data_IF_545086948289
#
_entry.id   IF_545086948289
#
_cell.length_a   1.000
_cell.length_b   1.000
_cell.length_c   1.000
_cell.angle_alpha   90.00
_cell.angle_beta   90.00
_cell.angle_gamma   90.00
#
_symmetry.space_group_name_H-M   'P 1'
#
loop_
_entity.id
_entity.type
_entity.pdbx_description
1 polymer ?
#
# COMPACT_ATOMS: atom_id res chain seq x y z
N UNK A 1 14.48 -10.93 -7.40
CA UNK A 1 14.58 -11.26 -8.46
C UNK A 1 13.97 -10.97 -9.90
N UNK A 2 14.68 -10.39 -10.50
CA UNK A 2 14.46 -9.71 -11.99
C UNK A 2 14.74 -10.58 -13.07
N UNK A 3 14.03 -11.03 -13.76
CA UNK A 3 14.19 -11.42 -14.81
C UNK A 3 15.10 -10.46 -16.19
N UNK A 4 16.15 -10.88 -16.08
CA UNK A 4 17.38 -9.99 -16.48
C UNK A 4 16.91 -10.24 -18.19
N UNK A 5 16.74 -10.83 -18.79
CA UNK A 5 16.07 -11.73 -20.16
C UNK A 5 15.24 -11.44 -20.82
N UNK A 6 14.15 -10.76 -19.94
CA UNK A 6 13.04 -10.55 -20.36
C UNK A 6 12.20 -9.09 -20.18
N UNK A 7 12.26 -8.22 -21.26
CA UNK A 7 11.96 -6.97 -21.43
C UNK A 7 10.19 -6.99 -21.91
N UNK A 8 9.26 -6.39 -21.47
CA UNK A 8 9.29 -5.57 -20.14
C UNK A 8 9.45 -6.14 -18.83
N UNK A 9 9.74 -5.84 -17.78
CA UNK A 9 9.76 -6.66 -16.77
C UNK A 9 10.01 -5.55 -15.40
N UNK A 10 9.12 -5.62 -14.02
CA UNK A 10 7.97 -6.25 -14.21
C UNK A 10 6.60 -6.28 -14.74
N UNK A 11 5.66 -6.61 -14.89
CA UNK A 11 4.12 -6.41 -15.80
C UNK A 11 3.30 -7.30 -14.78
N UNK A 12 2.31 -6.57 -14.84
CA UNK A 12 1.37 -6.73 -14.09
C UNK A 12 0.16 -8.17 -14.62
N UNK A 13 0.73 -9.23 -13.86
CA UNK A 13 -0.38 -10.93 -14.38
C UNK A 13 -1.86 -10.41 -14.82
N UNK A 14 -2.15 -10.89 -15.79
CA UNK A 14 -3.20 -10.78 -16.30
C UNK A 14 -4.09 -11.23 -15.51
N UNK A 15 -4.46 -11.95 -14.57
CA UNK A 15 -5.17 -13.10 -13.91
C UNK A 15 -4.86 -11.85 -12.28
N UNK A 16 -4.45 -11.06 -11.97
CA UNK A 16 -4.13 -10.34 -10.90
C UNK A 16 -5.50 -9.41 -11.09
N UNK A 17 -6.39 -9.80 -9.60
CA UNK A 17 -7.03 -8.74 -9.98
C UNK A 17 -6.99 -7.75 -9.01
N UNK A 18 -7.74 -6.15 -9.59
CA UNK A 18 -7.78 -4.84 -9.27
C UNK A 18 -8.64 -4.35 -8.55
N UNK A 19 -7.97 -3.10 -8.00
CA UNK A 19 -9.07 -2.33 -7.22
C UNK A 19 -9.92 -1.46 -8.02
N UNK A 20 -10.87 -0.86 -7.51
CA UNK A 20 -11.04 -0.64 -6.09
C UNK A 20 -11.65 -2.01 -5.08
N UNK A 21 -11.49 -1.89 -3.79
CA UNK A 21 -12.17 -2.76 -2.95
C UNK A 21 -13.86 -2.59 -3.38
N UNK A 22 -14.50 -3.86 -3.28
CA UNK A 22 -16.08 -3.99 -3.84
C UNK A 22 -16.47 -2.95 -2.14
N UNK A 23 -17.41 -2.12 -2.35
CA UNK A 23 -18.18 -1.49 -1.77
C UNK A 23 -16.96 -0.94 -0.34
N UNK A 24 -15.72 -0.78 -0.50
CA UNK A 24 -14.64 0.21 -0.03
C UNK A 24 -13.77 1.21 -1.18
N UNK A 25 -13.94 2.18 -0.99
CA UNK A 25 -13.75 3.50 -1.77
C UNK A 25 -12.74 3.87 -1.27
N UNK A 26 -12.74 4.38 -0.32
CA UNK A 26 -11.67 5.20 0.67
C UNK A 26 -10.51 4.20 1.24
N UNK A 27 -10.38 3.02 0.75
CA UNK A 27 -9.20 2.88 0.96
C UNK A 27 -8.58 1.77 -0.53
N UNK A 28 -7.35 2.23 -0.67
CA UNK A 28 -6.35 1.46 -1.63
C UNK A 28 -6.27 0.02 -1.36
N UNK A 29 -6.51 -0.50 -2.79
CA UNK A 29 -6.01 -1.78 -2.56
C UNK A 29 -5.66 -2.40 -4.37
N UNK A 30 -4.75 -2.79 -4.38
CA UNK A 30 -3.90 -3.95 -3.48
C UNK A 30 -2.89 -3.19 -2.87
N UNK A 31 -2.37 -3.70 -1.96
CA UNK A 31 -0.99 -2.99 -1.16
C UNK A 31 0.47 -2.54 -1.73
N UNK A 32 0.93 -3.79 -2.77
CA UNK A 32 2.11 -3.88 -3.17
C UNK A 32 2.14 -5.06 -4.48
N UNK A 33 2.71 -5.03 -5.35
CA UNK A 33 3.38 -5.78 -6.06
C UNK A 33 4.49 -6.64 -6.27
N UNK A 34 4.87 -8.04 -6.15
CA UNK A 34 5.79 -8.71 -6.59
C UNK A 34 5.72 -10.02 -7.40
N UNK A 35 6.81 -10.84 -7.60
CA UNK A 35 6.74 -11.59 -8.86
C UNK A 35 5.78 -12.88 -7.93
N UNK A 36 4.58 -13.31 -8.95
CA UNK A 36 3.85 -14.09 -9.22
C UNK A 36 3.76 -15.11 -10.55
N UNK A 37 4.68 -14.54 -11.40
CA UNK A 37 4.20 -15.44 -12.52
C UNK A 37 5.65 -16.10 -12.87
N UNK A 38 5.17 -17.60 -13.15
CA UNK A 38 6.12 -18.78 -13.21
C UNK A 38 7.18 -18.66 -12.33
N UNK A 39 6.96 -19.01 -11.42
CA UNK A 39 7.40 -19.31 -10.02
C UNK A 39 8.00 -20.66 -10.18
N UNK A 40 9.37 -20.63 -9.90
CA UNK A 40 10.01 -22.14 -9.25
C UNK A 40 9.81 -22.28 -8.19
N UNK A 41 8.97 -23.45 -7.52
CA UNK A 41 9.07 -23.63 -6.18
C UNK A 41 9.09 -25.38 -6.19
N UNK A 42 9.23 -25.89 -4.58
CA UNK A 42 9.64 -27.33 -3.90
C UNK A 42 7.73 -27.67 -4.14
N UNK A 43 8.49 -28.69 -5.02
CA UNK A 43 6.69 -29.72 -4.99
C UNK A 43 6.54 -31.06 -4.28
N UNK A 44 5.15 -31.30 -3.83
CA UNK A 44 5.21 -32.89 -3.67
C UNK A 44 5.97 -33.91 -4.25
N UNK A 45 6.51 -34.96 -3.56
CA UNK A 45 7.07 -35.82 -4.99
C UNK A 45 6.76 -36.90 -4.97
N UNK A 46 5.20 -36.92 -4.61
CA UNK A 46 3.89 -38.02 -4.60
C UNK A 46 3.03 -37.71 -5.69
N UNK A 47 2.82 -36.30 -5.87
CA UNK A 47 2.18 -35.86 -6.40
C UNK A 47 1.99 -36.26 -8.27
N UNK A 48 1.95 -37.33 -8.50
CA UNK A 48 1.59 -37.60 -9.72
C UNK A 48 0.86 -37.36 -10.80
N UNK A 49 0.01 -36.40 -10.72
CA UNK A 49 -0.41 -35.57 -11.52
C UNK A 49 0.09 -34.71 -12.88
N UNK A 50 1.17 -34.51 -11.93
CA UNK A 50 2.66 -33.70 -12.37
C UNK A 50 3.47 -34.40 -13.08
N UNK A 51 3.45 -35.47 -12.84
CA UNK A 51 4.59 -36.70 -13.77
C UNK A 51 4.47 -36.82 -15.11
N UNK A 52 5.61 -36.87 -15.33
CA UNK A 52 5.37 -36.95 -17.30
C UNK A 52 5.27 -38.74 -17.12
N UNK A 53 5.03 -39.01 -18.60
CA UNK A 53 4.63 -40.25 -18.70
C UNK A 53 6.14 -41.20 -18.53
N UNK A 54 6.37 -41.82 -17.97
CA UNK A 54 7.27 -42.89 -16.96
C UNK A 54 8.05 -42.48 -16.88
N UNK A 55 7.87 -41.37 -15.40
CA UNK A 55 9.08 -40.68 -14.72
C UNK A 55 7.91 -40.56 -13.61
N UNK A 56 9.11 -39.90 -12.45
CA UNK A 56 8.87 -39.94 -10.62
C UNK A 56 8.17 -38.29 -10.97
N UNK A 57 7.50 -38.06 -10.05
CA UNK A 57 6.89 -36.31 -9.89
C UNK A 57 8.07 -35.77 -9.56
N UNK A 58 8.04 -34.14 -10.41
CA UNK A 58 9.34 -33.29 -10.31
C UNK A 58 9.41 -32.91 -8.59
N UNK A 59 10.44 -32.80 -8.15
CA UNK A 59 10.48 -32.32 -6.74
C UNK A 59 10.51 -31.00 -6.94
N UNK A 60 10.21 -30.03 -7.99
CA UNK A 60 10.06 -28.74 -8.06
C UNK A 60 8.86 -28.14 -9.30
N UNK A 61 8.18 -27.30 -8.93
CA UNK A 61 7.45 -27.00 -10.07
C UNK A 61 7.10 -25.70 -9.90
N UNK A 62 6.28 -25.53 -11.65
CA UNK A 62 6.65 -23.91 -11.84
C UNK A 62 5.02 -23.72 -12.24
N UNK A 63 4.65 -22.43 -11.12
CA UNK A 63 2.96 -22.14 -11.06
C UNK A 63 3.28 -20.71 -11.23
N UNK A 64 2.05 -19.72 -11.57
CA UNK A 64 1.68 -18.56 -11.70
C UNK A 64 0.40 -18.71 -10.92
N UNK A 65 0.76 -17.30 -10.06
CA UNK A 65 -1.03 -16.72 -9.29
C UNK A 65 -0.22 -15.60 -8.20
N UNK A 66 -1.12 -14.71 -7.53
CA UNK A 66 -0.83 -14.18 -6.32
C UNK A 66 -0.61 -14.95 -5.29
N UNK A 67 -0.84 -16.25 -5.25
CA UNK A 67 -0.37 -17.15 -4.41
C UNK A 67 1.07 -17.34 -4.42
N UNK A 68 1.64 -17.11 -5.44
CA UNK A 68 3.35 -17.29 -5.47
C UNK A 68 3.84 -15.61 -5.18
N UNK A 69 2.97 -14.77 -5.71
CA UNK A 69 3.48 -13.84 -4.94
C UNK A 69 3.23 -13.15 -3.46
N UNK A 70 2.05 -13.81 -2.67
CA UNK A 70 2.01 -13.59 -1.22
C UNK A 70 3.12 -13.66 -0.49
N UNK A 71 4.09 -15.07 -0.93
CA UNK A 71 5.12 -15.21 -0.23
C UNK A 71 5.92 -14.74 -0.36
N UNK A 72 6.45 -13.81 -1.41
CA UNK A 72 7.56 -13.01 -2.10
C UNK A 72 7.52 -11.54 -1.30
N UNK A 73 6.32 -11.24 -0.33
CA UNK A 73 6.00 -10.29 0.43
C UNK A 73 6.45 -10.77 1.69
N UNK A 74 6.01 -11.91 1.79
CA UNK A 74 5.99 -12.16 3.58
C UNK A 74 7.28 -13.03 3.53
N UNK A 75 8.60 -13.32 3.01
CA UNK A 75 9.64 -13.31 3.45
C UNK A 75 10.38 -12.23 3.48
N UNK A 76 10.32 -10.89 3.07
CA UNK A 76 11.27 -9.31 2.73
C UNK A 76 10.27 -9.14 4.14
N UNK A 77 9.23 -9.33 4.65
CA UNK A 77 8.35 -8.74 5.79
C UNK A 77 8.83 -9.17 7.35
N UNK A 78 9.47 -10.50 6.89
CA UNK A 78 10.06 -11.72 7.80
C UNK A 78 11.17 -10.84 8.12
N UNK A 79 12.08 -10.84 6.74
CA UNK A 79 13.76 -9.81 7.32
C UNK A 79 13.32 -8.98 7.84
N UNK A 80 12.60 -7.63 7.25
CA UNK A 80 12.22 -6.49 8.16
C UNK A 80 11.71 -6.81 9.57
N UNK A 81 11.15 -7.64 10.07
CA UNK A 81 10.72 -8.07 11.40
C UNK A 81 12.04 -8.43 12.14
N UNK A 82 12.88 -9.13 11.07
CA UNK A 82 13.93 -9.96 12.51
C UNK A 82 14.83 -8.23 12.75
N UNK A 83 14.75 -7.64 11.68
CA UNK A 83 15.81 -6.42 11.64
C UNK A 83 15.63 -5.30 12.28
N UNK A 84 14.06 -5.28 12.39
CA UNK A 84 13.37 -4.60 13.41
C UNK A 84 12.45 -5.16 14.42
N UNK A 85 12.81 -6.00 15.27
CA UNK A 85 11.96 -6.58 16.74
C UNK A 85 10.50 -5.90 16.80
N UNK A 86 10.75 -4.74 17.26
CA UNK A 86 10.13 -4.19 17.66
C UNK A 86 8.89 -3.60 17.11
N UNK A 87 9.00 -3.51 15.28
CA UNK A 87 7.96 -2.89 14.91
C UNK A 87 7.17 -3.53 14.64
N UNK A 88 5.94 -2.69 14.48
CA UNK A 88 4.17 -3.40 14.21
C UNK A 88 4.18 -3.81 13.31
N UNK A 89 2.86 -4.65 12.72
CA UNK A 89 2.58 -5.33 11.59
C UNK A 89 2.24 -3.92 10.27
N UNK A 90 1.97 -2.88 10.94
CA UNK A 90 1.75 -1.53 9.93
C UNK A 90 2.77 -0.70 9.96
N UNK A 91 3.76 -0.68 10.99
CA UNK A 91 5.12 -0.31 10.55
C UNK A 91 5.64 -1.03 9.21
N UNK A 92 5.55 -2.59 9.52
CA UNK A 92 6.31 -3.54 8.35
C UNK A 92 5.94 -2.77 7.09
N UNK A 93 4.46 -2.90 7.39
CA UNK A 93 3.67 -2.94 5.41
C UNK A 93 4.38 -1.51 4.97
N UNK A 94 4.41 -0.52 5.92
CA UNK A 94 4.47 1.15 5.60
C UNK A 94 5.77 0.39 5.44
N UNK A 95 6.98 0.48 5.54
CA UNK A 95 8.37 0.61 5.24
C UNK A 95 8.28 0.07 3.73
N UNK A 96 7.53 -1.47 3.64
CA UNK A 96 7.33 -2.47 2.33
C UNK A 96 6.57 -0.81 1.02
N UNK A 97 5.38 -0.62 1.14
CA UNK A 97 4.94 0.07 0.85
C UNK A 97 5.45 1.66 0.26
N UNK A 98 6.45 2.18 1.07
CA UNK A 98 6.81 3.71 0.83
C UNK A 98 7.70 3.26 0.47
N UNK A 99 8.97 2.59 0.34
CA UNK A 99 10.16 2.22 -0.85
C UNK A 99 9.68 1.04 -2.05
N UNK A 100 8.79 1.26 -2.30
CA UNK A 100 8.12 -0.17 -3.29
C UNK A 100 9.01 0.95 -4.99
N UNK A 101 9.52 0.21 -5.88
CA UNK A 101 9.86 0.45 -6.89
C UNK A 101 8.76 0.58 -7.96
N UNK A 102 8.54 1.94 -8.78
CA UNK A 102 7.71 2.27 -9.48
C UNK A 102 8.24 2.36 -11.00
N UNK A 103 9.26 1.48 -11.30
CA UNK A 103 9.73 1.64 -12.86
C UNK A 103 10.25 0.26 -13.18
N UNK A 104 10.12 -0.42 -14.28
CA UNK A 104 10.71 -1.56 -14.68
C UNK A 104 12.00 -1.44 -14.73
N UNK A 105 12.60 -2.74 -15.77
CA UNK A 105 14.04 -3.14 -16.20
C UNK A 105 14.55 -1.82 -17.32
N UNK A 106 13.75 -1.26 -18.12
CA UNK A 106 13.93 -0.22 -18.65
C UNK A 106 13.96 0.89 -18.53
N UNK A 107 13.33 1.05 -17.16
CA UNK A 107 13.49 3.07 -16.45
C UNK A 107 12.33 3.23 -16.94
N UNK A 108 10.83 2.86 -17.66
CA UNK A 108 9.86 3.30 -17.95
C UNK A 108 9.06 2.96 -16.67
N UNK A 109 7.75 3.58 -16.67
CA UNK A 109 7.05 3.19 -15.48
C UNK A 109 6.25 1.79 -15.88
N UNK A 110 5.52 0.86 -14.38
CA UNK A 110 5.49 -0.21 -14.90
C UNK A 110 3.77 -0.27 -15.46
N UNK A 111 3.54 -1.34 -15.95
CA UNK A 111 2.35 -1.66 -17.00
C UNK A 111 1.81 -2.75 -16.49
N UNK A 112 0.22 -2.98 -17.31
CA UNK A 112 -0.52 -3.98 -17.14
C UNK A 112 0.09 -4.63 -18.22
N UNK A 113 -0.39 -6.39 -18.44
CA UNK A 113 0.16 -7.48 -19.48
C UNK A 113 -0.51 -6.62 -20.64
N UNK A 114 -1.70 -5.93 -20.74
CA UNK A 114 -1.75 -5.37 -22.19
C UNK A 114 -0.91 -4.01 -22.55
N UNK A 115 -0.32 -3.83 -21.74
CA UNK A 115 1.00 -2.79 -21.85
C UNK A 115 0.28 -0.99 -21.60
N UNK A 116 -0.47 -1.20 -21.44
CA UNK A 116 -1.10 0.28 -20.36
C UNK A 116 -0.49 0.63 -19.08
N UNK A 117 -0.48 1.31 -18.70
CA UNK A 117 0.17 2.47 -17.46
C UNK A 117 -0.44 1.67 -16.54
N UNK A 118 0.39 1.19 -15.44
CA UNK A 118 -0.65 0.53 -14.42
C UNK A 118 -0.37 1.83 -13.30
N UNK A 119 -1.71 1.64 -13.02
CA UNK A 119 -2.47 2.39 -12.03
C UNK A 119 -2.29 1.75 -10.28
N UNK A 120 -2.44 1.99 -9.02
CA UNK A 120 -2.18 2.17 -8.02
C UNK A 120 -3.32 0.74 -8.18
N UNK A 121 -5.03 1.19 -8.80
CA UNK A 121 -5.32 -0.48 -8.80
C UNK A 121 -4.82 -1.47 -9.00
N UNK A 122 -3.86 -1.65 -9.78
CA UNK A 122 -3.16 -2.39 -10.30
C UNK A 122 -2.03 -3.31 -9.41
N UNK A 123 -0.86 -2.17 -9.12
CA UNK A 123 0.42 -2.20 -8.39
C UNK A 123 -0.01 -1.74 -6.77
N UNK A 124 -0.37 -1.06 -6.35
CA UNK A 124 -1.01 -0.56 -5.10
C UNK A 124 0.32 0.57 -5.14
N UNK A 125 1.32 0.40 -4.37
CA UNK A 125 1.69 1.58 -4.00
C UNK A 125 3.36 1.25 -5.05
N UNK A 126 3.46 -0.06 -5.75
CA UNK A 126 4.73 -0.19 -6.96
C UNK A 126 5.00 -1.85 -6.30
N UNK A 127 6.36 -2.17 -7.15
CA UNK A 127 6.95 -3.56 -7.13
C UNK A 127 7.88 -3.50 -5.99
N UNK A 128 7.78 -4.39 -5.03
CA UNK A 128 8.54 -4.84 -3.91
C UNK A 128 9.62 -4.54 -4.03
N UNK A 129 10.63 -4.02 -3.24
CA UNK A 129 11.88 -3.81 -3.08
C UNK A 129 12.39 -4.77 -1.38
N UNK A 130 13.33 -5.67 -1.83
CA UNK A 130 14.08 -6.20 -0.59
C UNK A 130 15.16 -5.83 0.26
N UNK A 131 15.84 -4.48 -0.17
CA UNK A 131 16.49 -3.62 0.82
C UNK A 131 16.15 -2.39 1.28
N UNK A 132 15.33 -1.64 0.42
CA UNK A 132 15.08 -0.53 0.83
C UNK A 132 13.87 -0.09 2.40
N UNK A 133 13.02 -1.30 2.42
CA UNK A 133 12.05 -1.28 3.90
C UNK A 133 13.07 -1.68 4.94
N UNK A 134 14.10 -1.60 4.59
CA UNK A 134 15.01 -2.23 5.95
C UNK A 134 15.63 -0.68 6.65
N UNK A 135 15.32 0.27 5.52
CA UNK A 135 15.62 1.79 6.08
C UNK A 135 14.63 2.92 5.13
N UNK A 136 13.45 2.43 5.78
CA UNK A 136 12.12 3.45 4.99
C UNK A 136 12.70 4.87 5.18
N UNK A 137 13.12 4.94 6.32
CA UNK A 137 13.17 7.14 6.82
C UNK A 137 12.22 7.30 7.59
N UNK A 138 10.67 7.09 7.41
CA UNK A 138 9.45 7.66 7.65
C UNK A 138 8.55 6.04 7.48
N UNK A 139 7.71 5.87 8.48
CA UNK A 139 6.87 4.71 8.98
C UNK A 139 5.41 5.46 9.65
N UNK A 140 4.09 5.12 8.31
CA UNK A 140 2.60 5.30 8.73
C UNK A 140 2.06 3.84 9.48
N UNK A 141 2.29 4.39 11.27
CA UNK A 141 1.46 3.58 12.27
C UNK A 141 -0.06 3.49 11.92
N UNK A 142 -0.37 2.31 11.69
CA UNK A 142 -1.92 1.85 12.29
C UNK A 142 -1.99 1.05 13.50
N UNK A 143 -3.08 1.64 14.63
CA UNK A 143 -3.22 1.38 15.95
C UNK A 143 -4.55 0.41 15.75
N UNK A 144 -4.15 -0.66 17.05
CA UNK A 144 -6.03 -1.62 16.67
C UNK A 144 -7.01 -0.22 17.38
N UNK A 145 -6.73 0.70 17.27
CA UNK A 145 -7.71 1.53 17.22
C UNK A 145 -8.63 1.77 15.96
N UNK A 146 -7.40 2.30 15.10
CA UNK A 146 -8.06 2.62 13.47
C UNK A 146 -8.42 1.33 12.75
N UNK A 147 -8.07 0.20 13.22
CA UNK A 147 -8.80 -1.06 12.76
C UNK A 147 -10.78 -1.12 13.41
N UNK A 148 -10.74 -0.99 14.44
CA UNK A 148 -11.94 -1.06 15.28
C UNK A 148 -12.90 0.06 14.40
N UNK A 149 -12.01 1.55 14.40
CA UNK A 149 -13.04 2.58 13.84
C UNK A 149 -13.24 2.10 12.18
N UNK A 150 -12.27 1.40 11.55
CA UNK A 150 -12.31 1.36 10.14
C UNK A 150 -13.86 0.35 10.15
N UNK A 151 -13.88 -0.57 10.97
CA UNK A 151 -14.72 -1.60 11.23
C UNK A 151 -16.38 -0.78 11.63
N UNK A 152 -16.55 -0.06 12.03
CA UNK A 152 -17.58 0.82 12.50
C UNK A 152 -18.06 1.61 11.45
N UNK A 153 -16.98 2.48 10.48
CA UNK A 153 -17.25 3.30 9.20
C UNK A 153 -17.55 2.48 7.91
N UNK A 154 -17.34 0.99 7.65
CA UNK A 154 -17.72 0.37 6.95
C UNK A 154 -19.30 -0.24 7.28
N UNK A 155 -20.14 -0.08 8.19
CA UNK A 155 -21.17 -0.29 9.18
C UNK A 155 -21.13 -1.25 10.16
N UNK A 156 -20.19 -1.89 10.45
CA UNK A 156 -19.99 -2.85 11.72
C UNK A 156 -20.62 -2.70 12.97
N UNK A 157 -21.80 -2.75 13.63
CA UNK A 157 -21.91 -2.54 15.15
C UNK A 157 -21.23 -3.25 16.27
N UNK A 158 -21.33 -2.51 17.31
CA UNK A 158 -20.27 -3.08 18.54
C UNK A 158 -20.29 -4.62 18.66
N UNK A 159 -21.45 -5.61 18.29
CA UNK A 159 -21.60 -6.50 18.27
C UNK A 159 -21.17 -7.33 17.42
N UNK A 160 -20.63 -7.27 16.49
CA UNK A 160 -20.08 -7.93 15.48
C UNK A 160 -18.76 -7.51 15.65
N UNK A 161 -18.21 -6.35 15.96
CA UNK A 161 -16.71 -5.93 16.03
C UNK A 161 -16.27 -7.31 17.10
N UNK A 162 -16.86 -6.78 18.63
CA UNK A 162 -16.59 -7.93 19.72
C UNK A 162 -16.59 -9.55 19.20
N UNK A 163 -17.16 -9.71 18.53
CA UNK A 163 -17.01 -11.13 18.18
C UNK A 163 -15.66 -11.40 17.20
N UNK A 164 -15.10 -10.11 16.78
CA UNK A 164 -13.99 -10.40 15.97
C UNK A 164 -12.44 -10.01 16.78
N UNK A 165 -12.89 -8.55 17.32
CA UNK A 165 -11.88 -8.24 18.79
C UNK A 165 -12.03 -8.14 19.79
N UNK A 166 -11.27 -9.33 20.22
CA UNK A 166 -11.12 -9.75 21.85
C UNK A 166 -10.51 -8.90 22.83
N UNK A 167 -9.80 -7.57 22.38
CA UNK A 167 -9.44 -7.25 23.33
C UNK A 167 -9.74 -5.48 22.76
N UNK A 168 -11.56 -5.37 23.32
CA UNK A 168 -12.44 -4.25 23.49
C UNK A 168 -13.07 -3.82 24.17
N UNK A 169 -13.29 -2.67 25.34
CA UNK A 169 -13.64 -1.89 26.07
C UNK A 169 -15.61 -2.58 25.79
N UNK A 170 -15.73 -3.24 26.88
CA UNK A 170 -17.22 -3.78 27.12
C UNK A 170 -18.17 -2.74 26.89
N UNK A 171 -17.73 -1.41 27.26
CA UNK A 171 -18.79 -0.07 26.70
C UNK A 171 -18.26 0.75 25.46
N UNK A 172 -17.67 -0.01 24.63
CA UNK A 172 -17.53 0.42 23.59
C UNK A 172 -18.76 0.55 22.73
N UNK A 173 -18.95 1.27 21.85
CA UNK A 173 -19.86 1.26 20.43
C UNK A 173 -18.65 2.63 19.43
N UNK A 174 -19.81 2.01 18.26
CA UNK A 174 -19.17 3.02 17.24
C UNK A 174 -19.69 4.70 17.50
N UNK A 175 -19.54 5.27 16.74
CA UNK A 175 -19.71 7.05 16.83
C UNK A 175 -21.06 6.66 15.80
N UNK A 176 -22.12 7.60 16.09
CA UNK A 176 -23.27 7.91 15.29
C UNK A 176 -22.88 8.67 14.02
N UNK A 177 -21.49 9.15 13.95
CA UNK A 177 -21.13 10.08 12.66
C UNK A 177 -20.50 8.92 11.98
N UNK A 178 -19.69 7.55 12.43
CA UNK A 178 -19.20 6.13 11.16
C UNK A 178 -19.66 6.83 9.95
N UNK A 179 -19.08 6.32 9.42
CA UNK A 179 -18.93 6.93 7.48
C UNK A 179 -18.05 6.01 6.79
N UNK A 180 -18.35 5.90 5.44
CA UNK A 180 -17.16 5.22 4.72
C UNK A 180 -16.56 6.46 4.13
N UNK A 181 -16.61 7.72 4.24
CA UNK A 181 -15.63 8.81 3.88
C UNK A 181 -15.14 9.13 5.25
N UNK A 182 -14.76 8.47 6.29
CA UNK A 182 -13.68 8.54 7.34
C UNK A 182 -12.89 7.44 7.33
N UNK A 183 -12.70 6.48 6.68
CA UNK A 183 -11.89 5.45 6.17
C UNK A 183 -11.07 5.99 5.89
N UNK A 184 -10.88 7.25 4.85
CA UNK A 184 -9.72 8.06 4.38
C UNK A 184 -8.75 8.58 5.29
N UNK A 185 -9.42 8.66 6.61
CA UNK A 185 -8.47 8.88 7.82
C UNK A 185 -7.71 7.90 8.82
N UNK A 186 -7.75 6.71 7.85
CA UNK A 186 -6.96 5.84 8.81
C UNK A 186 -5.58 5.68 8.11
N UNK A 187 -4.30 6.16 9.36
CA UNK A 187 -3.02 6.42 8.86
C UNK A 187 -2.92 5.11 8.80
N UNK A 188 -2.58 4.90 6.97
CA UNK A 188 -2.37 4.36 6.25
C UNK A 188 -1.02 4.99 4.83
N UNK A 189 -0.32 3.89 4.11
CA UNK A 189 0.77 4.43 3.34
C UNK A 189 -0.17 5.12 2.34
N UNK A 190 -1.07 4.99 2.44
CA UNK A 190 -1.81 5.54 0.73
C UNK A 190 -2.99 6.25 1.13
N UNK A 191 -3.34 7.15 0.26
CA UNK A 191 -4.80 7.73 0.39
C UNK A 191 -5.65 7.20 -0.59
N UNK A 192 -7.27 7.47 -0.36
CA UNK A 192 -8.61 6.96 -1.42
C UNK A 192 -9.54 8.03 -0.63
N UNK A 193 -9.48 8.52 -1.47
CA UNK A 193 -11.21 9.80 -1.51
C UNK A 193 -12.10 9.28 -2.48
N UNK A 194 -13.44 9.16 -2.60
CA UNK A 194 -13.96 8.75 -3.39
C UNK A 194 -15.38 10.06 -3.04
N UNK A 195 -16.33 9.45 -4.37
CA UNK A 195 -17.76 10.94 -4.03
C UNK A 195 -16.83 12.23 -3.82
N UNK A 196 -15.90 12.95 -4.62
CA UNK A 196 -15.73 14.02 -4.12
C UNK A 196 -16.05 15.17 -4.90
N UNK A 197 -17.12 15.94 -4.81
CA UNK A 197 -17.85 16.69 -6.29
C UNK A 197 -16.83 17.55 -6.44
N UNK A 198 -17.28 18.16 -7.60
CA UNK A 198 -16.44 19.39 -8.37
C UNK A 198 -16.35 20.92 -6.97
N UNK A 199 -15.05 21.38 -7.50
CA UNK A 199 -15.26 22.37 -6.72
C UNK A 199 -15.32 22.16 -4.83
N UNK A 200 -15.36 20.72 -4.48
CA UNK A 200 -15.67 20.27 -3.22
C UNK A 200 -14.33 19.77 -2.94
N UNK A 201 -13.87 20.55 -1.51
CA UNK A 201 -12.22 19.58 -0.87
C UNK A 201 -12.73 18.54 0.03
N UNK A 202 -12.00 17.86 0.57
CA UNK A 202 -11.52 16.77 1.17
C UNK A 202 -10.20 16.86 1.76
N UNK A 203 -10.03 17.44 3.29
CA UNK A 203 -9.27 16.96 4.25
C UNK A 203 -8.49 15.13 4.86
N UNK A 204 -7.64 14.89 4.56
CA UNK A 204 -6.97 13.54 5.44
C UNK A 204 -6.24 13.91 6.21
N UNK A 205 -6.31 13.35 7.42
CA UNK A 205 -4.68 13.60 8.34
C UNK A 205 -3.95 12.32 8.16
N UNK A 206 -2.61 12.50 8.31
CA UNK A 206 -1.37 11.39 8.57
C UNK A 206 -0.72 11.54 9.21
N UNK A 207 -0.03 10.25 10.25
CA UNK A 207 1.04 10.56 11.23
C UNK A 207 2.21 9.87 10.89
N UNK A 208 3.05 10.42 10.57
CA UNK A 208 4.28 9.65 10.56
C UNK A 208 5.54 9.39 11.37
N UNK A 209 5.93 8.66 11.87
CA UNK A 209 7.31 8.33 12.75
C UNK A 209 8.50 8.18 11.80
N UNK A 210 9.42 8.97 12.47
CA UNK A 210 10.84 8.90 11.97
C UNK A 210 11.25 8.06 12.60
N UNK A 211 12.03 6.74 11.89
CA UNK A 211 12.68 5.58 12.51
C UNK A 211 14.21 5.86 12.06
N UNK A 212 14.82 6.98 11.89
CA UNK A 212 16.06 7.20 12.26
C UNK A 212 16.36 7.86 13.32
N UNK A 213 17.71 7.59 13.70
CA UNK A 213 18.11 8.54 15.40
C UNK A 213 18.73 9.71 15.19
N UNK A 214 18.75 9.91 13.83
CA UNK A 214 19.70 11.75 13.63
C UNK A 214 18.17 12.60 13.01
N UNK A 215 18.26 14.01 13.14
CA UNK A 215 17.78 14.97 13.12
C UNK A 215 17.66 15.14 11.68
N UNK A 216 16.07 14.73 11.22
CA UNK A 216 16.17 14.93 9.29
C UNK A 216 14.86 15.72 8.90
N UNK A 217 14.86 16.77 8.28
CA UNK A 217 14.12 17.14 7.62
C UNK A 217 13.46 16.66 5.97
N UNK A 218 12.33 16.55 5.97
CA UNK A 218 11.40 15.95 5.16
C UNK A 218 10.72 17.03 4.30
N UNK A 219 10.78 17.04 2.86
CA UNK A 219 9.99 18.11 2.12
C UNK A 219 9.09 17.16 1.24
N UNK A 220 7.35 17.56 1.21
CA UNK A 220 6.78 16.49 0.49
C UNK A 220 6.37 17.65 -0.97
N UNK A 221 6.73 16.47 -1.64
CA UNK A 221 6.69 17.12 -3.31
C UNK A 221 5.13 15.99 -3.87
N UNK A 222 4.63 16.70 -4.69
CA UNK A 222 3.13 15.87 -4.82
C UNK A 222 3.30 16.19 -6.92
N UNK A 223 2.67 14.83 -6.95
CA UNK A 223 2.50 14.42 -8.44
C UNK A 223 0.90 14.21 -8.57
N UNK A 224 0.40 15.06 -9.41
CA UNK A 224 -1.14 15.15 -9.36
C UNK A 224 -1.36 15.72 -10.78
N UNK A 225 -2.91 15.02 -11.50
CA UNK A 225 -3.16 15.27 -12.59
C UNK A 225 -3.92 16.33 -12.43
N UNK A 226 -4.15 17.52 -13.63
CA UNK A 226 -4.24 18.73 -13.68
C UNK A 226 -6.05 19.06 -13.17
N UNK A 227 -6.33 18.15 -13.13
CA UNK A 227 -7.90 18.26 -12.53
C UNK A 227 -8.17 17.95 -10.79
N UNK A 228 -6.91 17.96 -10.32
CA UNK A 228 -7.01 17.80 -9.22
C UNK A 228 -5.80 18.75 -7.76
N UNK A 229 -6.39 19.36 -7.67
CA UNK A 229 -5.41 20.38 -6.75
C UNK A 229 -5.42 19.40 -5.54
N UNK A 230 -4.03 19.18 -5.06
CA UNK A 230 -3.31 18.45 -3.90
C UNK A 230 -2.60 19.44 -3.31
N UNK A 231 -3.00 19.45 -1.88
CA UNK A 231 -2.36 20.22 -0.85
C UNK A 231 -2.02 19.92 0.25
N UNK A 232 -0.76 19.85 0.51
CA UNK A 232 0.39 19.13 1.81
C UNK A 232 0.35 20.18 2.83
N UNK A 233 -0.10 20.14 4.00
CA UNK A 233 0.35 21.20 4.99
C UNK A 233 0.68 20.43 6.30
N UNK A 234 1.81 20.31 7.31
CA UNK A 234 2.73 21.50 6.90
C UNK A 234 3.68 20.42 6.00
N UNK A 235 4.15 21.43 4.66
CA UNK A 235 4.73 20.43 3.71
C UNK A 235 6.74 20.64 3.87
N UNK A 236 6.83 20.77 4.55
CA UNK A 236 7.90 20.31 5.38
C UNK A 236 7.64 19.86 6.58
N UNK A 237 8.47 18.40 7.73
CA UNK A 237 8.59 17.89 8.56
C UNK A 237 9.92 18.23 9.25
N UNK A 238 10.22 18.71 10.24
CA UNK A 238 11.26 18.35 11.05
C UNK A 238 11.48 17.76 11.87
N UNK A 239 12.44 16.33 11.71
CA UNK A 239 11.92 15.85 13.19
C UNK A 239 13.31 15.92 14.11
N UNK A 240 13.32 15.82 15.53
CA UNK A 240 14.83 15.99 16.42
C UNK A 240 14.56 14.54 16.88
N UNK A 241 15.53 14.20 17.85
CA UNK A 241 15.32 13.38 18.80
C UNK A 241 14.47 13.23 19.74
N UNK A 242 13.66 14.03 20.20
CA UNK A 242 12.56 13.91 20.99
C UNK A 242 11.47 14.72 20.32
N UNK A 243 11.23 14.43 18.70
CA UNK A 243 10.36 14.74 18.12
C UNK A 243 10.11 14.01 16.90
N UNK A 244 9.67 12.72 17.53
CA UNK A 244 9.80 11.57 16.64
C UNK A 244 8.61 11.51 15.73
N UNK A 245 7.63 11.57 16.15
CA UNK A 245 5.73 11.34 15.50
C UNK A 245 5.46 12.84 15.03
N UNK A 246 5.38 13.18 14.08
CA UNK A 246 4.63 14.65 13.38
C UNK A 246 3.62 13.75 12.64
N UNK A 247 2.25 15.20 12.64
CA UNK A 247 1.42 14.96 11.78
C UNK A 247 1.26 15.43 10.42
N UNK A 248 0.33 15.83 9.58
CA UNK A 248 0.43 16.14 8.17
C UNK A 248 -1.12 16.31 7.74
N UNK A 249 -1.84 17.24 7.01
CA UNK A 249 -3.18 17.22 6.49
C UNK A 249 -2.78 17.20 4.76
N UNK A 250 -3.88 16.29 4.40
CA UNK A 250 -3.43 16.36 2.84
C UNK A 250 -4.87 16.94 2.24
N UNK A 251 -5.04 17.73 1.47
CA UNK A 251 -6.39 18.30 1.15
C UNK A 251 -6.14 18.13 -0.43
N UNK A 252 -7.63 17.61 -1.03
CA UNK A 252 -8.08 17.37 -2.50
C UNK A 252 -8.93 18.20 -2.49
N UNK A 253 -9.16 18.80 -3.83
CA UNK A 253 -10.12 19.69 -4.19
C UNK A 253 -9.41 19.55 -5.76
N UNK A 254 -11.29 18.67 -5.97
CA UNK A 254 -11.44 18.47 -7.69
C UNK A 254 -12.00 19.64 -8.19
N UNK A 255 -10.98 20.08 -9.61
CA UNK A 255 -11.45 21.44 -10.17
C UNK A 255 -12.49 21.17 -11.36
N UNK A 256 -12.42 19.68 -11.76
CA UNK A 256 -13.41 19.20 -12.96
C UNK A 256 -13.66 17.52 -12.57
N UNK A 257 -14.78 17.80 -12.82
CA UNK A 257 -15.54 16.24 -12.80
C UNK A 257 -15.01 15.12 -14.07
N UNK A 258 -14.69 14.04 -13.45
CA UNK A 258 -13.93 13.21 -14.31
C UNK A 258 -14.64 11.85 -14.10
N UNK A 259 -14.67 10.98 -15.31
CA UNK A 259 -15.73 9.79 -15.14
C UNK A 259 -14.30 8.73 -14.60
N UNK A 260 -13.18 9.01 -14.66
CA UNK A 260 -11.79 8.09 -14.55
C UNK A 260 -11.33 8.85 -13.36
N UNK A 261 -11.22 7.64 -12.37
CA UNK A 261 -10.26 8.19 -10.86
C UNK A 261 -9.00 8.58 -11.37
N UNK A 262 -8.48 9.50 -10.82
CA UNK A 262 -7.43 10.48 -10.63
C UNK A 262 -6.55 9.81 -9.60
N UNK A 263 -5.19 9.53 -10.40
CA UNK A 263 -4.05 8.87 -9.15
C UNK A 263 -3.05 10.25 -9.78
N UNK A 264 -2.28 10.01 -8.27
CA UNK A 264 -1.27 10.80 -8.14
C UNK A 264 -0.50 9.98 -6.75
N UNK A 265 0.61 10.82 -6.09
CA UNK A 265 1.29 11.13 -5.50
C UNK A 265 2.03 11.84 -4.38
N UNK A 266 2.11 11.44 -2.94
CA UNK A 266 3.00 12.45 -2.16
C UNK A 266 4.40 11.37 -1.95
N UNK A 267 5.39 12.22 -2.00
CA UNK A 267 6.80 11.94 -1.63
C UNK A 267 7.21 12.60 -0.51
N UNK A 268 7.55 12.40 0.96
CA UNK A 268 8.45 13.16 1.71
C UNK A 268 10.07 12.60 0.86
N UNK A 269 10.43 13.64 0.71
CA UNK A 269 12.12 13.31 0.39
C UNK A 269 12.67 14.24 1.61
N UNK A 270 14.07 13.69 2.50
CA UNK A 270 15.26 13.78 2.96
C UNK A 270 16.20 13.95 2.30
N UNK A 271 17.22 14.08 2.57
CA UNK A 271 19.15 13.96 2.07
C UNK A 271 19.31 12.40 1.59
N UNK A 272 18.32 11.51 2.64
CA UNK A 272 18.96 10.06 2.76
C UNK A 272 17.38 9.20 2.07
N UNK A 273 16.57 9.86 2.13
CA UNK A 273 15.49 8.94 2.31
C UNK A 273 14.07 9.34 1.39
N UNK A 274 13.40 8.64 0.66
CA UNK A 274 12.15 9.10 -0.46
C UNK A 274 10.79 8.08 0.49
N UNK A 275 10.11 8.75 1.17
CA UNK A 275 8.69 7.85 1.16
C UNK A 275 7.80 8.39 0.06
N UNK A 276 7.55 7.41 -0.37
CA UNK A 276 6.14 7.90 -1.46
C UNK A 276 4.83 7.03 -1.15
N UNK A 277 3.81 7.83 -0.71
CA UNK A 277 2.74 7.29 -0.69
C UNK A 277 1.46 7.30 -2.37
N UNK A 278 0.92 6.73 -2.79
CA UNK A 278 0.14 7.10 -3.47
C UNK A 278 -1.68 7.30 -3.31
N UNK A 279 -1.71 7.78 -4.31
CA UNK A 279 -3.46 8.13 -3.40
C UNK A 279 -4.41 8.44 -5.10
N UNK A 280 -5.46 7.58 -5.19
CA UNK A 280 -6.74 7.67 -5.77
C UNK A 280 -7.37 9.29 -5.23
N UNK A 281 -8.57 9.40 -6.44
CA UNK A 281 -9.14 10.19 -5.94
C UNK A 281 -10.79 10.15 -6.78
N UNK A 282 -11.55 9.58 -6.57
CA UNK A 282 -12.73 9.58 -7.59
C UNK A 282 -13.99 10.49 -7.44
N UNK A 283 -14.61 11.01 -8.35
CA UNK A 283 -15.85 11.64 -8.03
C UNK A 283 -17.45 10.87 -7.66
N UNK A 284 -17.26 9.38 -8.09
CA UNK A 284 -18.03 8.36 -7.77
C UNK A 284 -18.06 7.34 -6.70
#
# INVERSE_FOLDING_TARGET
>A
MVVQNYKLAPVVGYFSSRGPTYGIKNLLKPDIASPGVAILAAWPSNDKREALPDREPPLFNILSGTSMSCPHVSGPAATVKSQHPNWSPSAIRSAIMTTAIQINNLHAPLTTNTGSKATPYDIGAGEISLSHPLQPGLVYETETIDYIQFRCNIGYDATKIKSIALDIPKNFSCSSDSSSDLISNMNYPSIAVSKLKENESKTVSRSVTNIDEEDSTYTAAVEAPASINVQVVPNKLHFTKDVKKLSFQVTFKLSKTSEEDLFGSITWTSEKYKVRSPFVVSSV
#
